data_IF_779076395323
#
_entry.id   IF_779076395323
#
_cell.length_a   1.000
_cell.length_b   1.000
_cell.length_c   1.000
_cell.angle_alpha   90.00
_cell.angle_beta   90.00
_cell.angle_gamma   90.00
#
_symmetry.space_group_name_H-M   'P 1'
#
loop_
_entity.id
_entity.type
_entity.pdbx_description
1 polymer ?
#
# COMPACT_ATOMS: atom_id res chain seq x y z
N UNK A 1 0.32 2.32 17.00
CA UNK A 1 -0.19 0.91 16.89
C UNK A 1 -0.35 0.02 18.48
N UNK A 2 -1.29 -0.69 18.61
CA UNK A 2 -1.47 -1.21 19.79
C UNK A 2 -1.14 -2.62 19.87
N UNK A 3 0.17 -3.14 20.58
CA UNK A 3 0.26 -4.18 20.04
C UNK A 3 0.11 -5.24 21.53
N UNK A 4 0.43 -6.59 21.55
CA UNK A 4 0.24 -7.44 22.83
C UNK A 4 1.79 -8.00 22.94
N UNK A 5 1.83 -7.19 24.72
CA UNK A 5 3.10 -7.54 25.09
C UNK A 5 3.84 -8.47 24.93
N UNK A 6 3.48 -9.69 25.12
CA UNK A 6 4.14 -11.17 24.44
C UNK A 6 4.51 -10.91 22.59
N UNK A 7 4.84 -9.85 22.13
CA UNK A 7 5.15 -9.79 20.90
C UNK A 7 6.66 -8.54 21.29
N UNK A 8 7.23 -8.13 22.29
CA UNK A 8 8.02 -7.75 22.73
C UNK A 8 9.21 -8.16 23.30
N UNK A 9 10.18 -7.89 23.11
CA UNK A 9 11.55 -8.31 24.15
C UNK A 9 12.23 -7.11 24.73
N UNK A 10 12.38 -7.25 25.97
CA UNK A 10 12.32 -5.48 27.00
C UNK A 10 14.06 -6.19 27.20
N UNK A 11 14.46 -7.16 27.20
CA UNK A 11 15.73 -7.82 27.17
C UNK A 11 16.44 -7.56 26.28
N UNK A 12 15.66 -7.94 25.08
CA UNK A 12 16.28 -8.12 23.78
C UNK A 12 17.10 -9.65 23.24
N UNK A 13 17.02 -10.44 24.26
CA UNK A 13 17.49 -11.53 24.11
C UNK A 13 16.74 -12.71 23.16
N UNK A 14 15.56 -12.30 23.09
CA UNK A 14 14.54 -13.01 22.24
C UNK A 14 14.17 -12.44 20.70
N UNK A 15 14.55 -13.44 19.67
CA UNK A 15 14.55 -13.52 18.13
C UNK A 15 13.11 -13.30 17.56
N UNK A 16 12.74 -12.61 16.49
CA UNK A 16 11.49 -12.15 15.70
C UNK A 16 10.52 -11.27 16.49
N UNK A 17 11.06 -10.59 17.72
CA UNK A 17 10.08 -9.88 18.61
C UNK A 17 10.42 -8.56 18.58
N UNK A 18 9.29 -7.58 19.01
CA UNK A 18 9.76 -6.07 18.75
C UNK A 18 10.92 -5.80 19.83
N UNK A 19 12.45 -4.99 19.36
CA UNK A 19 13.12 -4.87 20.41
C UNK A 19 14.34 -6.52 20.61
N UNK A 20 14.62 -7.25 19.18
CA UNK A 20 15.71 -8.05 19.23
C UNK A 20 17.11 -6.94 19.54
N UNK A 21 18.47 -7.11 19.94
CA UNK A 21 19.32 -7.09 20.62
C UNK A 21 20.15 -7.70 19.51
N UNK A 22 21.37 -7.16 19.81
CA UNK A 22 22.62 -7.53 19.06
C UNK A 22 22.86 -9.15 19.52
N UNK A 23 23.02 -9.41 20.54
CA UNK A 23 22.95 -10.89 21.75
C UNK A 23 22.43 -12.09 20.81
N UNK A 24 20.93 -11.53 20.86
CA UNK A 24 20.08 -12.76 20.32
C UNK A 24 20.25 -13.15 18.67
N UNK A 25 20.89 -11.68 18.29
CA UNK A 25 21.04 -11.75 16.62
C UNK A 25 22.29 -12.84 16.68
N UNK A 26 23.27 -12.32 17.40
CA UNK A 26 24.53 -12.74 17.27
C UNK A 26 24.62 -14.53 17.74
N UNK A 27 23.95 -14.91 18.49
CA UNK A 27 23.52 -16.28 19.64
C UNK A 27 22.36 -16.90 18.50
N UNK A 28 22.06 -16.92 17.67
CA UNK A 28 21.23 -17.73 16.86
C UNK A 28 21.71 -18.91 16.31
N UNK A 29 20.87 -19.69 16.18
CA UNK A 29 21.27 -21.23 16.69
C UNK A 29 21.69 -21.55 14.90
N UNK A 30 22.52 -21.69 14.28
CA UNK A 30 22.90 -22.11 12.70
C UNK A 30 23.11 -20.57 12.16
N UNK A 31 23.55 -19.83 12.59
CA UNK A 31 24.17 -18.20 12.26
C UNK A 31 23.95 -18.36 10.82
N UNK A 32 24.72 -18.85 10.17
CA UNK A 32 25.52 -18.68 8.99
C UNK A 32 24.99 -20.33 8.04
N UNK A 33 24.20 -20.84 8.76
CA UNK A 33 23.05 -21.53 7.70
C UNK A 33 21.77 -21.45 7.16
N UNK A 34 21.64 -20.62 8.35
CA UNK A 34 19.91 -19.79 8.53
C UNK A 34 19.60 -19.01 7.38
N UNK A 35 18.61 -18.44 7.05
CA UNK A 35 17.88 -17.91 5.70
C UNK A 35 18.30 -16.49 6.22
N UNK A 36 18.91 -15.48 5.23
CA UNK A 36 18.87 -13.63 5.05
C UNK A 36 17.54 -13.33 5.84
N UNK A 37 18.14 -12.87 6.89
CA UNK A 37 17.26 -11.99 8.01
C UNK A 37 16.26 -12.84 9.24
N UNK A 38 16.99 -13.90 8.87
CA UNK A 38 16.76 -14.86 10.64
C UNK A 38 16.78 -13.86 11.59
N UNK A 39 16.12 -14.03 12.74
CA UNK A 39 16.02 -13.66 13.67
C UNK A 39 15.14 -12.11 14.03
N UNK A 40 15.22 -11.11 12.75
CA UNK A 40 15.04 -10.09 12.23
C UNK A 40 13.06 -9.73 11.90
N UNK A 41 12.32 -10.93 12.07
CA UNK A 41 10.50 -11.29 11.71
C UNK A 41 10.11 -10.50 12.80
N UNK A 42 9.13 -9.94 12.39
CA UNK A 42 7.68 -9.72 13.49
C UNK A 42 8.18 -8.06 14.19
N UNK A 43 8.93 -7.32 13.52
CA UNK A 43 9.04 -6.16 13.76
C UNK A 43 8.23 -4.91 13.38
N UNK A 44 7.98 -3.71 14.07
CA UNK A 44 7.28 -3.06 13.68
C UNK A 44 6.75 -2.55 12.35
N UNK A 45 7.84 -2.70 11.40
CA UNK A 45 7.25 -2.47 10.22
C UNK A 45 6.81 -3.52 9.40
N UNK A 46 6.49 -4.65 9.76
CA UNK A 46 6.08 -5.97 9.25
C UNK A 46 4.45 -5.74 9.97
N UNK A 47 4.24 -5.36 11.11
CA UNK A 47 2.82 -4.75 11.29
C UNK A 47 1.85 -3.66 10.91
N UNK A 48 2.99 -2.84 10.58
CA UNK A 48 2.07 -1.80 9.84
C UNK A 48 2.40 -2.41 8.25
N UNK A 49 2.83 -3.04 7.50
CA UNK A 49 2.93 -3.30 6.62
C UNK A 49 1.62 -4.45 5.97
N UNK A 50 1.37 -5.35 7.28
CA UNK A 50 0.22 -5.89 7.68
C UNK A 50 -1.32 -5.25 7.48
N UNK A 51 -1.05 -4.24 8.27
CA UNK A 51 -2.64 -3.32 7.85
C UNK A 51 -2.60 -2.75 6.79
N UNK A 52 -1.60 -2.27 6.54
CA UNK A 52 -1.63 -1.95 4.81
C UNK A 52 -2.17 -2.36 3.66
N UNK A 53 -2.20 -3.61 4.02
CA UNK A 53 -2.82 -4.58 3.05
C UNK A 53 -4.34 -4.79 3.41
N UNK A 54 -4.66 -5.18 4.68
CA UNK A 54 -5.50 -5.02 5.13
C UNK A 54 -6.69 -3.84 4.64
N UNK A 55 -5.90 -2.54 4.78
CA UNK A 55 -6.81 -1.19 4.53
C UNK A 55 -7.26 -1.41 3.18
N UNK A 56 -5.92 -1.28 2.11
CA UNK A 56 -6.20 -1.98 0.98
C UNK A 56 -7.27 -2.95 0.63
N UNK A 57 -7.25 -3.95 1.39
CA UNK A 57 -8.38 -4.44 1.10
C UNK A 57 -10.18 -4.45 1.70
N UNK A 58 -10.20 -3.08 1.83
CA UNK A 58 -11.44 -2.65 2.80
C UNK A 58 -11.29 -3.10 4.11
N UNK A 59 -10.40 -4.10 4.84
CA UNK A 59 -10.71 -4.72 6.23
C UNK A 59 -10.29 -3.91 7.11
N UNK A 60 -10.84 -3.73 8.44
CA UNK A 60 -10.54 -3.36 9.36
C UNK A 60 -9.27 -3.60 9.72
N UNK A 61 -7.73 -2.69 10.05
CA UNK A 61 -7.15 -3.36 10.34
C UNK A 61 -6.64 -3.69 11.99
N UNK A 62 -5.51 -4.37 12.22
CA UNK A 62 -5.14 -5.03 13.43
C UNK A 62 -4.80 -4.12 14.54
N UNK A 63 -3.55 -3.15 14.06
CA UNK A 63 -2.67 -3.05 15.13
C UNK A 63 -2.56 -1.60 14.69
N UNK A 64 -2.94 -1.11 13.98
CA UNK A 64 -2.99 0.46 13.73
C UNK A 64 -4.11 0.92 14.44
N UNK A 65 -4.54 2.20 15.17
CA UNK A 65 -5.01 2.82 16.12
C UNK A 65 -6.28 3.40 15.04
N UNK A 66 -5.81 3.85 13.85
CA UNK A 66 -6.82 4.34 13.02
C UNK A 66 -7.67 3.85 12.38
N UNK A 67 -8.81 4.08 12.50
CA UNK A 67 -10.09 2.97 11.44
C UNK A 67 -10.36 1.92 12.35
N UNK A 68 -9.34 1.46 13.49
CA UNK A 68 -10.26 0.89 14.82
C UNK A 68 -11.10 1.68 15.56
N UNK A 69 -10.78 2.71 16.04
CA UNK A 69 -11.26 3.39 17.52
C UNK A 69 -11.54 4.85 16.54
N UNK A 70 -12.55 5.55 17.23
CA UNK A 70 -13.28 7.01 16.54
C UNK A 70 -12.66 8.07 18.09
N UNK A 71 -12.65 9.43 17.30
CA UNK A 71 -12.16 10.39 18.57
C UNK A 71 -11.15 10.38 19.11
N UNK A 72 -10.23 9.24 18.14
CA UNK A 72 -8.60 9.46 19.11
C UNK A 72 -7.91 10.73 19.55
N UNK A 73 -7.29 10.81 20.64
CA UNK A 73 -6.89 12.05 21.35
C UNK A 73 -7.52 13.16 21.18
N UNK A 74 -8.84 13.35 21.10
CA UNK A 74 -9.82 14.63 21.07
C UNK A 74 -10.09 15.28 22.07
N UNK A 75 -10.00 14.98 23.42
CA UNK A 75 -10.05 14.92 24.61
C UNK A 75 -9.21 16.25 25.02
N UNK A 76 -10.30 16.73 25.68
CA UNK A 76 -9.73 18.42 26.43
C UNK A 76 -8.00 18.19 26.71
N UNK A 77 -7.20 19.16 26.68
CA UNK A 77 -6.24 19.25 27.30
C UNK A 77 -5.20 17.58 26.93
N UNK A 78 -5.45 17.23 25.88
CA UNK A 78 -4.52 16.72 25.36
C UNK A 78 -2.81 16.58 24.36
N UNK A 79 -2.20 15.80 25.27
CA UNK A 79 -0.66 16.22 25.14
C UNK A 79 -0.05 15.16 24.05
N UNK A 80 1.53 15.12 24.29
CA UNK A 80 2.12 14.45 23.04
C UNK A 80 2.21 12.71 23.57
N UNK A 81 2.32 12.68 24.70
CA UNK A 81 2.31 11.02 25.48
C UNK A 81 0.77 10.80 26.15
N UNK A 82 -0.01 10.84 25.69
CA UNK A 82 -1.69 10.51 26.01
C UNK A 82 -1.91 9.85 24.96
N UNK A 83 -3.00 8.78 25.22
CA UNK A 83 -3.72 8.13 24.56
C UNK A 83 -5.51 7.56 24.84
N UNK A 84 -6.00 8.46 24.10
CA UNK A 84 -7.66 8.01 24.57
C UNK A 84 -8.53 7.61 23.57
N UNK A 85 -9.45 7.04 23.41
CA UNK A 85 -10.38 6.89 22.53
C UNK A 85 -12.18 7.58 22.79
N UNK A 86 -13.04 7.84 21.96
CA UNK A 86 -14.07 7.84 22.26
C UNK A 86 -14.89 7.27 22.41
N UNK A 87 -15.64 7.49 23.28
CA UNK A 87 -16.37 6.26 24.02
C UNK A 87 -17.50 6.53 23.03
N UNK A 88 -18.24 5.70 21.87
CA UNK A 88 -18.93 5.71 20.96
C UNK A 88 -20.59 5.27 21.11
N UNK A 89 -20.43 4.77 22.32
CA UNK A 89 -21.94 3.95 23.30
C UNK A 89 -22.31 4.89 24.10
N UNK A 90 -24.21 4.99 24.32
CA UNK A 90 -24.53 6.21 24.95
C UNK A 90 -24.75 5.95 26.05
N UNK A 91 -24.01 6.64 27.34
CA UNK A 91 -23.53 5.78 28.57
C UNK A 91 -24.75 7.15 29.53
N UNK A 92 -25.21 6.65 30.63
CA UNK A 92 -26.38 7.68 30.92
C UNK A 92 -25.68 7.78 32.38
N UNK A 93 -25.20 8.90 32.69
CA UNK A 93 -24.83 9.62 33.81
C UNK A 93 -25.88 10.04 35.21
N UNK A 94 -25.37 9.06 35.93
CA UNK A 94 -26.65 9.65 36.87
C UNK A 94 -26.73 10.98 37.86
N UNK A 95 -27.62 11.84 37.92
CA UNK A 95 -27.07 13.32 38.09
C UNK A 95 -28.39 13.76 39.26
N UNK A 96 -27.80 14.28 40.55
CA UNK A 96 -28.55 14.62 41.47
C UNK A 96 -28.55 15.75 41.58
N UNK A 97 -29.94 16.53 41.40
CA UNK A 97 -30.27 17.45 41.59
C UNK A 97 -30.74 18.25 42.70
N UNK A 98 -30.60 18.79 43.72
CA UNK A 98 -31.49 19.23 44.92
C UNK A 98 -31.75 20.62 44.80
N UNK A 99 -33.38 20.55 45.02
CA UNK A 99 -33.90 21.82 44.48
C UNK A 99 -34.81 22.62 46.10
N UNK A 100 -34.32 23.64 46.34
CA UNK A 100 -35.26 23.96 48.03
C UNK A 100 -36.65 24.56 46.29
N UNK A 101 -37.93 23.62 46.60
CA UNK A 101 -38.93 24.43 46.33
C UNK A 101 -39.79 23.16 46.61
N UNK A 102 -41.25 23.62 46.31
CA UNK A 102 -42.23 22.75 46.95
C UNK A 102 -42.90 22.02 45.92
N UNK A 103 -42.53 21.78 44.58
CA UNK A 103 -42.92 20.74 43.58
C UNK A 103 -41.69 21.34 42.45
N UNK A 104 -41.67 20.03 41.59
CA UNK A 104 -40.88 20.03 39.86
C UNK A 104 -41.79 19.74 38.76
N UNK A 105 -42.27 20.62 37.66
CA UNK A 105 -42.42 20.03 36.69
C UNK A 105 -41.92 19.83 34.96
N UNK A 106 -41.92 18.76 35.17
CA UNK A 106 -40.89 18.64 33.84
C UNK A 106 -41.70 18.39 32.10
N UNK A 107 -41.04 19.79 31.74
CA UNK A 107 -41.42 20.11 30.13
C UNK A 107 -40.38 19.56 29.41
N UNK A 108 -40.79 19.03 27.95
CA UNK A 108 -40.11 18.40 27.35
C UNK A 108 -40.73 18.68 25.60
N UNK A 109 -39.59 19.48 24.86
CA UNK A 109 -40.22 19.34 23.35
C UNK A 109 -40.24 18.27 22.70
N UNK A 110 -41.38 18.30 21.84
CA UNK A 110 -41.57 16.97 20.93
C UNK A 110 -41.66 17.60 19.71
N UNK A 111 -41.21 16.88 18.61
CA UNK A 111 -41.42 17.34 16.96
C UNK A 111 -41.62 16.57 16.34
N UNK A 112 -42.20 16.46 14.94
CA UNK A 112 -42.14 15.38 14.42
C UNK A 112 -40.57 15.58 13.61
N UNK A 113 -40.32 14.00 13.05
CA UNK A 113 -38.97 13.67 11.94
C UNK A 113 -39.34 12.28 11.76
N UNK A 114 -38.67 12.25 10.35
CA UNK A 114 -39.12 11.30 9.28
C UNK A 114 -37.68 10.98 8.59
N UNK A 115 -37.62 9.64 8.38
CA UNK A 115 -36.58 9.05 7.84
C UNK A 115 -36.50 9.13 6.66
N UNK A 116 -35.09 9.78 5.93
CA UNK A 116 -35.08 10.20 4.21
C UNK A 116 -34.69 9.14 3.81
N UNK A 117 -33.79 8.14 4.26
CA UNK A 117 -32.69 7.44 3.52
C UNK A 117 -32.21 6.28 4.52
N UNK A 118 -32.05 4.85 3.82
CA UNK A 118 -31.05 3.81 4.29
C UNK A 118 -30.69 3.29 3.21
N UNK A 119 -28.94 3.24 3.57
CA UNK A 119 -28.17 2.92 3.42
C UNK A 119 -27.14 1.90 3.45
N UNK A 120 -27.09 0.87 2.96
CA UNK A 120 -26.54 -0.31 3.28
C UNK A 120 -25.80 -0.91 2.25
N UNK A 121 -24.51 -0.90 2.62
CA UNK A 121 -23.40 -1.69 1.09
C UNK A 121 -23.37 -3.16 1.34
N UNK A 122 -22.99 -3.83 0.47
CA UNK A 122 -22.89 -5.68 0.63
C UNK A 122 -21.55 -5.63 1.16
N UNK A 123 -21.58 -6.41 2.29
CA UNK A 123 -20.06 -6.44 2.75
C UNK A 123 -19.65 -7.96 2.97
N UNK A 124 -18.91 -8.41 3.46
CA UNK A 124 -18.34 -9.84 3.34
C UNK A 124 -18.46 -10.39 5.22
N UNK A 125 -19.04 -11.96 5.27
CA UNK A 125 -20.01 -12.20 6.08
C UNK A 125 -18.37 -12.61 7.18
N UNK A 126 -18.80 -12.38 8.52
CA UNK A 126 -18.07 -12.69 9.22
C UNK A 126 -16.46 -12.08 9.89
N UNK A 127 -15.73 -11.49 8.72
CA UNK A 127 -14.51 -11.07 8.19
C UNK A 127 -14.36 -9.76 7.96
N UNK A 128 -16.21 -8.72 7.46
CA UNK A 128 -16.22 -7.71 7.76
C UNK A 128 -17.22 -6.62 8.64
N UNK A 129 -16.89 -5.66 8.82
CA UNK A 129 -18.69 -5.29 9.71
C UNK A 129 -19.25 -4.38 8.61
N UNK A 130 -20.62 -4.91 8.37
CA UNK A 130 -21.10 -4.01 7.58
C UNK A 130 -21.55 -2.42 8.66
N UNK A 131 -21.91 -1.28 7.35
CA UNK A 131 -22.66 0.10 8.28
C UNK A 131 -23.60 0.47 7.62
N UNK A 132 -24.65 0.40 8.42
CA UNK A 132 -26.47 1.00 7.71
C UNK A 132 -25.90 2.48 8.50
N UNK A 133 -25.96 3.25 6.99
CA UNK A 133 -26.14 5.08 6.92
C UNK A 133 -27.53 5.27 7.00
N UNK A 134 -28.39 5.75 8.43
CA UNK A 134 -29.40 6.13 8.58
C UNK A 134 -29.85 7.55 8.13
N UNK A 135 -30.54 8.32 7.37
CA UNK A 135 -30.26 9.61 7.51
C UNK A 135 -31.87 10.28 7.80
N UNK A 136 -31.71 11.25 8.50
CA UNK A 136 -33.25 11.61 9.42
C UNK A 136 -33.17 13.24 9.49
N UNK A 137 -34.03 13.68 9.29
CA UNK A 137 -34.88 15.37 9.11
C UNK A 137 -35.77 15.61 10.31
N UNK A 138 -35.14 16.66 11.27
CA UNK A 138 -36.73 17.45 12.31
C UNK A 138 -37.47 17.99 11.23
N UNK A 139 -38.66 17.54 10.54
CA UNK A 139 -39.71 18.05 10.22
C UNK A 139 -40.94 19.14 10.47
N UNK A 140 -40.23 19.55 12.12
CA UNK A 140 -40.84 19.88 13.10
C UNK A 140 -40.14 21.55 12.81
N UNK A 141 -40.66 22.19 14.27
CA UNK A 141 -40.50 24.00 14.31
C UNK A 141 -39.73 24.04 15.56
N UNK A 142 -39.55 22.68 16.54
CA UNK A 142 -38.47 23.03 17.82
C UNK A 142 -37.52 22.08 18.05
N UNK A 143 -36.69 22.31 18.27
CA UNK A 143 -35.53 21.39 18.66
C UNK A 143 -35.94 20.02 19.86
N UNK A 144 -35.87 19.00 19.15
CA UNK A 144 -36.47 17.90 19.62
C UNK A 144 -35.67 16.83 20.71
N UNK A 145 -35.27 15.45 21.15
CA UNK A 145 -34.65 14.48 21.33
C UNK A 145 -35.57 13.50 20.61
N UNK A 146 -34.65 12.36 20.01
CA UNK A 146 -35.12 11.45 19.07
C UNK A 146 -34.33 10.26 20.08
N UNK A 147 -34.68 9.12 19.37
CA UNK A 147 -34.22 7.57 19.78
C UNK A 147 -34.66 7.13 18.01
N UNK A 148 -33.43 6.04 17.91
CA UNK A 148 -33.37 5.16 16.50
C UNK A 148 -33.00 3.74 17.10
N UNK A 149 -33.63 3.04 16.42
CA UNK A 149 -33.63 1.52 16.75
C UNK A 149 -33.54 0.72 14.87
N UNK A 150 -32.51 0.16 15.01
CA UNK A 150 -32.07 -0.75 13.64
C UNK A 150 -32.51 -2.43 14.24
N UNK A 151 -33.55 -2.69 13.92
CA UNK A 151 -33.88 -3.94 14.10
C UNK A 151 -34.05 -5.09 12.94
N UNK A 152 -33.71 -5.93 13.40
CA UNK A 152 -33.42 -7.05 11.67
C UNK A 152 -33.90 -8.49 12.19
N UNK A 153 -34.68 -9.24 11.32
CA UNK A 153 -35.57 -10.43 11.79
C UNK A 153 -34.72 -11.26 11.52
N UNK A 154 -32.89 -11.68 11.41
CA UNK A 154 -32.43 -12.60 12.23
C UNK A 154 -31.23 -12.84 11.46
N UNK A 155 -30.26 -13.62 12.14
CA UNK A 155 -29.04 -13.38 11.72
C UNK A 155 -27.68 -12.71 11.46
N UNK A 156 -28.41 -11.48 12.34
CA UNK A 156 -27.64 -9.91 12.35
C UNK A 156 -27.44 -9.89 13.90
N UNK A 157 -26.67 -9.36 14.74
CA UNK A 157 -26.13 -9.31 16.19
C UNK A 157 -27.22 -8.43 16.44
N UNK A 158 -27.74 -8.12 17.76
CA UNK A 158 -28.46 -7.49 17.91
C UNK A 158 -27.62 -5.57 18.47
N UNK A 159 -27.97 -4.74 17.38
CA UNK A 159 -27.66 -3.58 17.81
C UNK A 159 -28.14 -2.17 18.37
N UNK A 160 -27.45 -1.55 19.53
CA UNK A 160 -27.80 -0.64 20.45
C UNK A 160 -28.74 0.38 20.16
N UNK A 161 -29.86 0.78 20.36
CA UNK A 161 -30.49 1.90 20.10
C UNK A 161 -29.61 3.00 20.66
N UNK A 162 -29.47 4.34 19.66
CA UNK A 162 -29.44 5.88 19.89
C UNK A 162 -29.84 6.71 19.54
N UNK A 163 -29.74 7.20 20.63
CA UNK A 163 -29.77 8.51 21.21
C UNK A 163 -29.39 9.90 21.11
N UNK A 164 -30.47 10.83 20.44
CA UNK A 164 -30.00 11.93 19.82
C UNK A 164 -31.30 13.48 19.90
N UNK A 165 -30.37 14.69 19.92
CA UNK A 165 -30.84 15.89 19.60
C UNK A 165 -30.98 16.29 18.21
N UNK A 166 -32.33 16.91 17.84
CA UNK A 166 -31.37 17.32 16.07
C UNK A 166 -32.67 18.40 15.86
N UNK A 167 -31.75 19.58 15.83
CA UNK A 167 -32.53 20.78 15.24
C UNK A 167 -33.49 21.23 14.21
N UNK A 168 -34.47 22.01 14.28
CA UNK A 168 -35.70 22.65 12.91
C UNK A 168 -34.74 22.42 11.63
N UNK A 169 -35.66 21.42 10.80
CA UNK A 169 -35.03 20.98 9.43
C UNK A 169 -33.65 20.97 9.21
N UNK A 170 -32.83 20.40 10.17
CA UNK A 170 -31.79 19.65 10.49
C UNK A 170 -31.89 17.92 10.09
N UNK A 171 -30.65 17.99 8.61
CA UNK A 171 -30.84 16.54 8.71
C UNK A 171 -29.43 15.68 9.32
N UNK A 172 -29.19 14.82 10.11
CA UNK A 172 -28.51 14.07 10.19
C UNK A 172 -28.53 12.38 9.96
N UNK A 173 -27.14 12.08 10.14
CA UNK A 173 -26.52 10.34 9.41
C UNK A 173 -26.50 9.94 11.20
N UNK A 174 -27.02 8.83 11.47
CA UNK A 174 -26.69 8.08 12.06
C UNK A 174 -26.08 6.24 11.61
N UNK A 175 -24.74 6.02 12.40
CA UNK A 175 -24.32 4.19 11.33
C UNK A 175 -24.57 3.55 12.34
N UNK A 176 -25.12 2.67 11.82
CA UNK A 176 -24.84 1.50 12.80
C UNK A 176 -24.10 0.17 12.38
N UNK A 177 -23.32 -0.02 13.32
CA UNK A 177 -22.57 -1.48 13.01
C UNK A 177 -22.97 -2.97 12.93
N UNK A 178 -23.23 -3.35 11.85
CA UNK A 178 -23.90 -4.83 11.52
C UNK A 178 -23.34 -6.06 11.33
N UNK A 179 -23.06 -6.32 12.45
CA UNK A 179 -22.25 -8.23 11.94
C UNK A 179 -23.27 -9.65 12.20
N UNK A 180 -22.93 -10.11 11.19
CA UNK A 180 -23.65 -11.28 10.85
C UNK A 180 -23.26 -12.63 11.77
N UNK A 181 -23.95 -13.71 11.97
CA UNK A 181 -23.76 -14.68 12.37
C UNK A 181 -23.80 -16.14 11.62
N UNK A 182 -23.83 -15.96 10.13
CA UNK A 182 -23.62 -16.58 9.41
C UNK A 182 -22.00 -16.35 8.53
N UNK A 183 -21.45 -17.83 8.32
CA UNK A 183 -19.97 -17.65 7.25
C UNK A 183 -20.87 -17.65 5.55
N UNK A 184 -22.18 -17.97 5.63
CA UNK A 184 -22.93 -17.93 4.24
C UNK A 184 -23.43 -16.49 3.07
N UNK A 185 -23.20 -15.98 2.07
CA UNK A 185 -24.00 -15.34 2.01
C UNK A 185 -25.48 -15.24 2.06
N UNK A 186 -26.66 -14.27 2.34
CA UNK A 186 -27.59 -14.28 2.89
C UNK A 186 -28.16 -13.04 2.51
N UNK A 187 -29.63 -12.40 2.44
CA UNK A 187 -30.45 -11.88 2.48
C UNK A 187 -30.65 -11.46 3.54
N UNK A 188 -30.47 -10.35 4.23
CA UNK A 188 -31.02 -9.81 5.57
C UNK A 188 -32.17 -8.55 4.97
N UNK A 189 -33.41 -8.56 5.52
CA UNK A 189 -34.35 -7.41 5.76
C UNK A 189 -34.50 -6.88 7.57
N UNK A 190 -34.52 -5.64 7.82
CA UNK A 190 -34.16 -4.73 8.43
C UNK A 190 -35.12 -3.64 8.74
N UNK A 191 -35.80 -3.30 10.03
CA UNK A 191 -36.20 -2.14 10.25
C UNK A 191 -35.51 -0.96 10.70
N UNK A 192 -35.79 0.59 10.58
CA UNK A 192 -35.15 1.63 11.04
C UNK A 192 -36.40 2.28 11.46
N UNK A 193 -36.47 2.22 13.05
CA UNK A 193 -38.12 3.44 13.63
C UNK A 193 -37.36 3.95 14.69
N UNK A 194 -37.68 5.26 14.07
CA UNK A 194 -37.59 6.72 14.80
C UNK A 194 -38.66 6.91 16.03
N UNK A 195 -38.25 7.15 17.07
CA UNK A 195 -39.32 7.28 17.99
C UNK A 195 -38.93 9.31 18.58
N UNK A 196 -39.82 9.91 19.26
CA UNK A 196 -39.70 10.74 20.13
C UNK A 196 -38.71 10.69 21.39
N UNK A 197 -39.47 11.47 22.00
CA UNK A 197 -38.73 12.10 23.40
C UNK A 197 -39.80 11.31 24.25
N UNK A 198 -41.29 11.27 24.01
CA UNK A 198 -42.05 10.14 24.99
C UNK A 198 -42.31 8.64 24.39
N UNK A 199 -40.88 8.26 23.13
CA UNK A 199 -40.97 6.90 22.87
C UNK A 199 -42.25 6.39 22.12
N UNK A 200 -42.75 7.40 22.09
CA UNK A 200 -44.23 7.12 20.58
C UNK A 200 -43.01 6.72 19.22
N UNK A 201 -43.52 5.95 18.26
CA UNK A 201 -43.12 5.60 17.20
C UNK A 201 -43.31 6.70 16.13
N UNK A 202 -42.49 7.75 15.32
CA UNK A 202 -42.56 8.38 14.50
C UNK A 202 -42.58 8.16 13.03
N UNK A 203 -41.75 7.43 12.64
CA UNK A 203 -41.69 6.79 11.43
C UNK A 203 -41.08 5.60 12.02
N UNK A 204 -41.23 4.77 9.88
CA UNK A 204 -40.68 3.21 10.37
C UNK A 204 -40.00 2.86 8.76
N UNK A 205 -38.89 2.76 8.04
CA UNK A 205 -38.49 2.51 6.77
C UNK A 205 -37.82 1.12 7.14
N UNK A 206 -38.14 0.06 5.92
CA UNK A 206 -37.27 -0.99 6.10
C UNK A 206 -36.49 -0.88 5.11
N UNK A 207 -35.22 -2.21 4.89
CA UNK A 207 -34.42 -2.07 3.86
C UNK A 207 -34.24 -3.14 4.15
N UNK A 208 -33.47 -3.94 2.66
CA UNK A 208 -32.94 -4.80 2.49
C UNK A 208 -31.91 -5.20 2.00
N UNK A 209 -30.67 -5.91 2.26
CA UNK A 209 -29.27 -5.68 1.83
C UNK A 209 -28.94 -7.25 2.18
N UNK A 210 -27.65 -7.64 1.20
CA UNK A 210 -26.97 -9.24 0.95
C UNK A 210 -25.37 -8.88 2.10
N UNK A 211 -25.32 -10.11 1.74
CA UNK A 211 -23.67 -10.39 2.67
C UNK A 211 -23.15 -10.90 1.21
N UNK A 212 -21.75 -11.48 1.25
CA UNK A 212 -21.13 -12.31 0.42
C UNK A 212 -20.64 -13.16 1.70
N UNK A 213 -20.81 -14.15 0.83
CA UNK A 213 -19.66 -15.82 2.02
C UNK A 213 -18.45 -15.26 2.59
N UNK A 214 -18.02 -15.29 3.08
CA UNK A 214 -16.54 -15.24 3.86
C UNK A 214 -15.59 -16.43 3.21
N UNK A 215 -14.71 -15.79 2.74
CA UNK A 215 -13.48 -16.04 2.35
C UNK A 215 -12.23 -16.95 3.12
N UNK A 216 -12.73 -17.80 3.20
CA UNK A 216 -11.40 -18.88 3.94
C UNK A 216 -10.21 -19.27 2.93
N UNK A 217 -9.22 -18.41 3.77
CA UNK A 217 -8.31 -18.82 2.94
C UNK A 217 -7.77 -19.80 3.95
N UNK A 218 -7.67 -21.44 2.99
CA UNK A 218 -6.96 -22.66 3.18
C UNK A 218 -5.41 -22.18 3.94
N UNK A 219 -4.58 -21.46 4.66
CA UNK A 219 -3.78 -22.03 5.12
C UNK A 219 -3.26 -22.77 4.74
N UNK A 220 -1.43 -22.96 4.05
CA UNK A 220 -1.42 -24.18 3.66
C UNK A 220 -0.89 -24.74 5.11
N UNK A 221 -1.55 -25.92 5.62
CA UNK A 221 -1.05 -26.61 6.77
C UNK A 221 -0.55 -27.83 6.14
N UNK A 222 -0.11 -27.96 5.10
CA UNK A 222 1.30 -28.24 4.79
C UNK A 222 2.64 -28.19 4.85
N UNK A 223 3.17 -28.58 5.67
CA UNK A 223 4.90 -28.25 5.80
C UNK A 223 5.15 -28.51 4.24
N UNK A 224 6.02 -27.34 3.70
CA UNK A 224 6.36 -27.70 2.05
C UNK A 224 6.59 -28.79 1.31
N UNK A 225 5.79 -29.70 0.64
CA UNK A 225 6.05 -30.40 -0.36
C UNK A 225 7.12 -30.09 -0.84
N UNK A 226 8.25 -31.21 -1.02
CA UNK A 226 9.51 -30.47 -1.32
C UNK A 226 9.12 -30.93 -3.07
N UNK A 227 8.44 -29.59 -3.75
CA UNK A 227 7.90 -28.84 -5.08
C UNK A 227 8.74 -27.73 -5.30
N UNK A 228 9.73 -27.57 -5.98
CA UNK A 228 10.03 -25.84 -6.30
C UNK A 228 8.70 -25.53 -7.23
N UNK A 229 7.55 -24.61 -7.13
CA UNK A 229 7.03 -23.79 -7.92
C UNK A 229 6.44 -23.01 -6.88
N UNK A 230 7.58 -21.81 -7.17
CA UNK A 230 7.30 -20.44 -6.63
C UNK A 230 6.37 -19.56 -7.56
N UNK A 231 4.83 -19.78 -7.28
CA UNK A 231 4.07 -19.01 -8.49
C UNK A 231 3.49 -17.80 -7.29
N UNK A 232 3.93 -16.95 -7.33
CA UNK A 232 3.64 -15.72 -6.65
C UNK A 232 4.46 -14.29 -7.21
N UNK A 233 3.80 -13.49 -6.82
CA UNK A 233 3.75 -11.91 -7.91
C UNK A 233 5.39 -11.45 -7.38
N UNK A 234 5.82 -12.29 -6.23
CA UNK A 234 7.72 -12.15 -6.36
C UNK A 234 8.21 -13.15 -6.82
N UNK A 235 7.69 -13.81 -6.94
CA UNK A 235 8.65 -14.80 -8.20
C UNK A 235 8.48 -14.39 -9.78
N UNK A 236 7.20 -13.56 -10.30
CA UNK A 236 7.31 -12.98 -11.16
C UNK A 236 8.22 -11.83 -11.13
N UNK A 237 8.41 -10.73 -9.95
CA UNK A 237 9.42 -10.25 -10.34
C UNK A 237 10.76 -10.49 -9.90
N UNK A 238 11.22 -11.55 -9.03
CA UNK A 238 12.31 -12.28 -9.52
C UNK A 238 13.31 -12.53 -10.78
N UNK A 239 12.26 -12.94 -11.49
CA UNK A 239 11.58 -13.75 -12.57
C UNK A 239 12.46 -12.48 -13.76
N UNK A 240 11.37 -11.53 -13.66
CA UNK A 240 11.65 -9.98 -14.52
C UNK A 240 13.02 -9.51 -14.28
N UNK A 241 13.40 -9.40 -13.04
CA UNK A 241 14.68 -8.92 -12.32
C UNK A 241 16.16 -9.84 -12.44
N UNK A 242 15.87 -11.56 -12.63
CA UNK A 242 16.86 -12.25 -13.71
C UNK A 242 16.70 -11.95 -15.06
N UNK A 243 15.22 -11.85 -15.11
CA UNK A 243 15.72 -12.15 -16.85
C UNK A 243 16.23 -10.57 -17.77
N UNK A 244 16.06 -9.63 -16.60
CA UNK A 244 16.35 -8.15 -17.47
C UNK A 244 18.37 -7.99 -16.89
N UNK A 245 18.43 -8.82 -15.85
CA UNK A 245 19.98 -9.16 -15.37
C UNK A 245 20.40 -9.53 -16.55
N UNK A 246 19.90 -10.74 -16.96
CA UNK A 246 20.30 -11.78 -18.00
C UNK A 246 20.07 -11.31 -19.85
N UNK A 247 19.41 -10.10 -19.69
CA UNK A 247 19.54 -9.68 -20.93
C UNK A 247 20.57 -8.04 -20.75
N UNK A 248 20.63 -7.68 -20.09
CA UNK A 248 21.31 -6.46 -19.83
C UNK A 248 23.44 -7.29 -20.05
N UNK A 249 23.36 -8.38 -19.41
CA UNK A 249 24.46 -8.95 -19.46
C UNK A 249 24.85 -9.36 -20.90
N UNK A 250 23.51 -10.16 -21.02
CA UNK A 250 23.62 -9.83 -22.58
C UNK A 250 24.30 -9.25 -23.67
N UNK A 251 23.45 -8.26 -23.72
CA UNK A 251 23.43 -6.46 -24.06
C UNK A 251 24.47 -5.69 -23.77
N UNK A 252 25.23 -6.03 -22.75
CA UNK A 252 26.62 -5.76 -22.59
C UNK A 252 27.79 -6.48 -23.16
N UNK A 253 27.66 -7.54 -23.17
CA UNK A 253 28.65 -8.48 -23.82
C UNK A 253 28.37 -8.36 -25.21
N UNK A 254 27.27 -7.58 -25.70
CA UNK A 254 26.93 -7.48 -27.23
C UNK A 254 27.76 -6.30 -27.63
N UNK A 255 28.16 -5.51 -26.62
CA UNK A 255 29.06 -3.88 -27.12
C UNK A 255 30.33 -4.09 -26.58
N UNK A 256 30.50 -4.59 -25.46
CA UNK A 256 32.33 -4.89 -25.05
C UNK A 256 32.56 -6.22 -25.62
N UNK A 257 31.92 -7.06 -26.45
CA UNK A 257 32.54 -7.79 -27.29
C UNK A 257 33.59 -8.79 -26.80
N UNK A 258 33.53 -8.50 -25.36
CA UNK A 258 33.65 -9.45 -24.10
C UNK A 258 34.18 -11.31 -24.51
N UNK A 259 32.92 -11.80 -24.98
CA UNK A 259 32.15 -13.52 -25.48
C UNK A 259 33.19 -13.51 -26.66
N UNK A 260 33.50 -12.40 -27.81
CA UNK A 260 34.06 -12.90 -28.70
C UNK A 260 35.82 -12.77 -28.61
N UNK A 261 36.30 -11.94 -27.68
CA UNK A 261 37.87 -11.88 -27.86
C UNK A 261 38.59 -13.36 -26.96
N UNK A 262 37.46 -13.87 -26.39
CA UNK A 262 38.17 -15.11 -25.39
C UNK A 262 38.39 -16.33 -26.72
N UNK A 263 37.61 -16.18 -28.04
CA UNK A 263 37.05 -17.44 -28.75
C UNK A 263 37.47 -17.16 -30.09
N UNK A 264 37.84 -16.16 -30.76
CA UNK A 264 38.60 -15.74 -31.73
C UNK A 264 40.01 -14.88 -31.38
N UNK A 265 41.00 -15.63 -31.63
CA UNK A 265 42.46 -14.90 -30.90
C UNK A 265 43.22 -14.21 -32.65
N UNK A 266 42.58 -13.66 -33.62
CA UNK A 266 43.11 -12.77 -34.24
C UNK A 266 41.77 -12.02 -34.97
N UNK A 267 42.39 -10.89 -35.46
CA UNK A 267 41.04 -9.65 -35.86
C UNK A 267 40.88 -9.70 -37.14
N UNK A 268 41.77 -10.71 -38.09
CA UNK A 268 41.31 -11.17 -39.52
C UNK A 268 41.13 -12.25 -39.56
N UNK A 269 40.76 -12.78 -38.86
CA UNK A 269 39.69 -14.49 -38.93
C UNK A 269 38.05 -14.37 -39.10
N UNK A 270 37.95 -14.16 -40.34
CA UNK A 270 36.93 -13.80 -41.08
C UNK A 270 35.85 -15.40 -40.43
N UNK A 271 36.45 -16.46 -40.57
CA UNK A 271 35.55 -17.41 -40.87
C UNK A 271 34.84 -17.96 -39.26
N UNK A 272 35.77 -17.80 -37.95
CA UNK A 272 35.71 -17.89 -37.36
C UNK A 272 34.52 -16.32 -36.41
N UNK A 273 34.37 -15.26 -37.01
CA UNK A 273 33.84 -14.23 -36.76
C UNK A 273 32.44 -14.58 -37.31
N UNK A 274 31.95 -15.25 -38.53
CA UNK A 274 31.01 -15.06 -39.07
C UNK A 274 30.36 -16.66 -38.55
N UNK A 275 31.29 -17.33 -37.88
CA UNK A 275 30.28 -18.87 -37.17
C UNK A 275 29.58 -18.51 -36.22
N UNK A 276 29.96 -17.13 -35.35
CA UNK A 276 29.67 -16.66 -33.74
C UNK A 276 28.95 -15.31 -33.98
N UNK A 277 29.07 -14.89 -34.50
CA UNK A 277 27.77 -14.23 -34.93
C UNK A 277 28.30 -12.88 -34.11
N UNK A 278 29.66 -12.28 -34.76
CA UNK A 278 30.18 -11.56 -34.03
C UNK A 278 30.32 -10.18 -34.25
N UNK A 279 28.84 -9.49 -34.23
CA UNK A 279 28.44 -7.94 -35.03
C UNK A 279 29.10 -6.85 -34.37
N UNK A 280 29.73 -6.83 -33.50
CA UNK A 280 30.72 -5.84 -33.23
C UNK A 280 31.89 -5.18 -33.86
N UNK A 281 32.43 -5.94 -34.86
CA UNK A 281 33.64 -6.02 -35.68
C UNK A 281 33.07 -5.22 -36.78
N UNK A 282 31.84 -5.69 -37.38
CA UNK A 282 31.20 -5.29 -38.42
C UNK A 282 31.08 -3.65 -38.43
N UNK A 283 30.36 -3.32 -36.94
CA UNK A 283 30.26 -2.18 -36.55
C UNK A 283 31.71 -0.88 -36.65
N UNK A 284 32.62 -1.79 -35.86
CA UNK A 284 33.90 -1.09 -35.86
C UNK A 284 34.70 -0.92 -37.35
N UNK A 285 34.83 -2.25 -38.37
CA UNK A 285 35.20 -2.35 -39.87
C UNK A 285 34.38 -1.16 -40.65
N UNK A 286 33.02 -0.69 -40.53
CA UNK A 286 32.00 0.08 -40.97
C UNK A 286 32.32 1.49 -40.58
N UNK A 287 33.22 1.81 -39.58
CA UNK A 287 33.65 2.89 -38.93
C UNK A 287 34.83 3.40 -39.70
N UNK A 288 35.61 2.35 -39.64
CA UNK A 288 36.58 2.42 -40.01
C UNK A 288 37.15 2.72 -41.94
N UNK A 289 36.20 2.27 -42.19
CA UNK A 289 35.66 2.16 -43.98
C UNK A 289 35.13 3.56 -44.23
N UNK A 290 34.56 4.25 -42.89
CA UNK A 290 33.74 5.87 -43.20
C UNK A 290 35.10 6.88 -43.28
N UNK A 291 35.86 6.67 -41.67
CA UNK A 291 36.88 7.34 -42.02
C UNK A 291 37.76 7.49 -42.38
N UNK A 292 38.01 6.75 -43.28
CA UNK A 292 39.32 7.04 -44.02
C UNK A 292 39.07 7.86 -45.57
N UNK A 293 37.98 7.66 -45.94
CA UNK A 293 37.57 8.74 -47.07
C UNK A 293 37.25 10.31 -46.48
N UNK A 294 36.84 10.12 -45.48
CA UNK A 294 36.56 11.82 -44.29
C UNK A 294 38.01 12.21 -44.35
N UNK A 295 38.63 11.27 -43.42
CA UNK A 295 39.97 12.10 -43.84
C UNK A 295 40.81 12.54 -45.07
N UNK A 296 40.68 11.63 -45.72
CA UNK A 296 41.07 11.96 -47.00
C UNK A 296 40.56 13.49 -48.09
N UNK A 297 39.07 13.53 -47.66
CA UNK A 297 38.98 14.74 -48.00
C UNK A 297 39.07 15.70 -47.33
N UNK A 298 39.30 15.64 -45.44
CA UNK A 298 39.69 16.62 -44.85
C UNK A 298 41.34 17.31 -45.08
N UNK A 299 41.97 15.94 -45.46
CA UNK A 299 43.28 16.49 -45.94
C UNK A 299 43.33 16.73 -47.49
N UNK A 300 42.75 16.74 -48.34
CA UNK A 300 42.36 17.07 -49.51
C UNK A 300 42.35 19.14 -49.19
N UNK A 301 40.86 19.37 -48.56
CA UNK A 301 40.23 20.41 -47.93
C UNK A 301 41.42 20.99 -47.24
N UNK A 302 42.29 20.81 -46.49
CA UNK A 302 43.56 21.50 -45.58
C UNK A 302 44.48 21.54 -46.69
N UNK A 303 44.77 20.70 -47.91
CA UNK A 303 45.89 21.09 -48.94
C UNK A 303 45.26 22.25 -49.80
N UNK A 304 43.98 21.89 -50.16
CA UNK A 304 43.69 23.08 -50.89
C UNK A 304 43.42 24.91 -50.29
N UNK A 305 43.31 24.96 -48.74
CA UNK A 305 43.51 25.92 -48.40
C UNK A 305 44.73 26.23 -48.18
N UNK A 306 46.11 25.63 -48.20
CA UNK A 306 47.45 26.09 -48.23
C UNK A 306 47.44 26.17 -47.03
N UNK A 307 47.38 24.97 -46.02
CA UNK A 307 47.51 24.99 -44.76
C UNK A 307 48.92 24.21 -44.67
N UNK A 308 49.28 23.54 -45.32
CA UNK A 308 50.63 22.56 -45.47
C UNK A 308 51.48 23.36 -46.80
N UNK A 309 51.02 24.51 -46.67
CA UNK A 309 52.45 25.39 -47.54
C UNK A 309 53.68 25.64 -46.86
N UNK A 310 53.32 25.88 -45.11
CA UNK A 310 55.14 25.50 -45.03
C UNK A 310 55.79 24.62 -44.42
N UNK A 311 55.19 23.39 -44.67
CA UNK A 311 55.82 21.76 -44.69
C UNK A 311 56.68 21.72 -46.04
N UNK A 312 55.77 22.22 -47.34
CA UNK A 312 56.55 22.05 -48.73
C UNK A 312 57.40 22.96 -48.85
N UNK A 313 57.61 24.33 -48.63
CA UNK A 313 58.43 25.04 -48.68
C UNK A 313 59.89 25.12 -47.20
N UNK A 314 59.12 24.17 -46.41
CA UNK A 314 60.29 23.63 -45.06
C UNK A 314 61.03 22.22 -46.54
N UNK A 315 60.51 21.40 -46.66
CA UNK A 315 61.01 20.38 -48.05
C UNK A 315 61.63 20.69 -49.00
N UNK A 316 61.04 21.75 -49.68
CA UNK A 316 62.03 22.29 -50.78
C UNK A 316 64.16 22.87 -50.28
N UNK A 317 63.51 23.58 -49.05
CA UNK A 317 64.67 24.09 -48.90
C UNK A 317 65.71 23.05 -48.28
N UNK A 318 65.14 21.86 -47.85
CA UNK A 318 65.71 20.53 -47.24
C UNK A 318 66.28 19.97 -48.14
N UNK A 319 65.85 19.85 -49.47
CA UNK A 319 66.44 18.97 -50.65
C UNK A 319 66.69 19.47 -51.89
N UNK A 320 66.89 21.19 -51.97
CA UNK A 320 67.37 21.96 -53.15
C UNK A 320 68.77 21.79 -52.57
N UNK A 321 69.70 20.60 -53.01
CA UNK A 321 71.44 20.83 -53.07
C UNK A 321 71.45 22.22 -54.46
N UNK A 322 72.91 22.81 -53.88
CA UNK A 322 72.95 23.67 -54.75
C UNK A 322 73.66 22.80 -55.82
N UNK A 323 73.07 23.13 -57.13
CA UNK A 323 74.08 22.97 -58.16
C UNK A 323 75.15 23.80 -58.28
N UNK A 324 76.60 23.33 -58.27
CA UNK A 324 77.76 23.74 -58.89
C UNK A 324 77.59 25.48 -59.64
N UNK A 325 78.63 26.09 -59.16
CA UNK A 325 79.65 26.63 -59.62
C UNK A 325 80.38 27.64 -58.46
N UNK A 326 81.93 27.99 -59.50
CA UNK A 326 82.88 28.20 -59.33
C UNK A 326 82.96 29.44 -58.31
#
# INVERSE_FOLDING_TARGET
MLLERVRFTLDGLECNKIGVGYEAYRNQPNLCGSPFGSCLYNQLWNFKESDENRIYRNQEPQYIVQGRFDRINQHPNAGAHSFSIGITESLNTNLLIELSADDINYVYQRSPGKIIDINVPTFEALSQVGTAKVTIKNIGKLEASYSLTFDCLSGISYVEEQFFIIKPGQVVIRSFYLRSSSDQASKYRCSAILKASDFSELDRAECQFSTTATVLDNGTQIGPPKQHKKGGIRGFIEAIETLWRNTWDSVIDFFTGRSCSTKCSSFLDLSCHIQYICIGWLVMFGLLLTTLPAVAVLLWLLHQKGMFDPLYDCWEDVFRSPEAAH
#
